data_IF_222463462314
#
_entry.id   IF_222463462314
#
_cell.length_a   1.000
_cell.length_b   1.000
_cell.length_c   1.000
_cell.angle_alpha   90.00
_cell.angle_beta   90.00
_cell.angle_gamma   90.00
#
_symmetry.space_group_name_H-M   'P 1'
#
loop_
_entity.id
_entity.type
_entity.pdbx_description
1 polymer ?
#
# COMPACT_ATOMS: atom_id res chain seq x y z
N UNK A 1 -15.79 18.58 -9.89
CA UNK A 1 -15.40 16.88 -9.97
C UNK A 1 -14.70 17.02 -8.43
N UNK A 2 -15.14 16.02 -7.32
CA UNK A 2 -14.33 15.64 -6.11
C UNK A 2 -13.74 14.40 -6.07
N UNK A 3 -12.59 14.31 -5.16
CA UNK A 3 -11.63 13.18 -5.11
C UNK A 3 -12.24 12.29 -4.11
N UNK A 4 -12.38 10.97 -4.09
CA UNK A 4 -13.02 10.59 -2.79
C UNK A 4 -11.53 9.36 -2.81
N UNK A 5 -10.96 8.86 -1.31
CA UNK A 5 -10.17 7.88 -0.92
C UNK A 5 -10.78 7.25 -0.57
N UNK A 6 -10.56 6.20 -1.37
CA UNK A 6 -11.44 4.97 -0.93
C UNK A 6 -9.78 4.07 0.32
N UNK A 7 -9.75 4.60 1.27
CA UNK A 7 -9.14 4.20 1.87
C UNK A 7 -8.75 4.32 3.44
N UNK A 8 -8.36 3.43 4.24
CA UNK A 8 -8.32 4.06 5.81
C UNK A 8 -6.85 4.24 6.13
N UNK A 9 -5.84 3.92 4.80
CA UNK A 9 -4.50 3.95 5.23
C UNK A 9 -4.31 5.57 5.89
N UNK A 10 -3.37 5.85 6.92
CA UNK A 10 -2.77 6.59 7.41
C UNK A 10 -1.86 7.79 6.58
N UNK A 11 -0.87 6.53 5.77
CA UNK A 11 -0.14 6.95 4.87
C UNK A 11 0.00 7.39 3.65
N UNK A 12 -1.53 6.98 3.30
CA UNK A 12 -1.93 7.49 2.14
C UNK A 12 -2.77 8.63 2.13
N UNK A 13 -3.47 8.85 3.14
CA UNK A 13 -3.70 10.36 3.85
C UNK A 13 -2.46 11.24 3.93
N UNK A 14 -1.81 11.22 4.89
CA UNK A 14 -0.79 12.09 4.59
C UNK A 14 0.39 12.50 3.37
N UNK A 15 0.11 11.56 2.28
CA UNK A 15 0.51 11.81 1.03
C UNK A 15 -0.17 12.86 0.91
N UNK A 16 -1.47 12.78 0.54
CA UNK A 16 -2.58 13.72 -0.19
C UNK A 16 -2.49 15.28 0.55
N UNK A 17 -2.26 14.94 1.55
CA UNK A 17 -2.49 15.97 2.72
C UNK A 17 -1.25 16.85 2.46
N UNK A 18 0.17 16.09 2.24
CA UNK A 18 1.44 17.25 2.35
C UNK A 18 1.39 17.89 0.97
N UNK A 19 0.53 17.06 -0.09
CA UNK A 19 0.34 17.21 -1.77
C UNK A 19 -0.62 18.15 -1.89
N UNK A 20 -1.32 19.00 -0.93
CA UNK A 20 -2.32 20.07 -1.30
C UNK A 20 -3.47 19.57 -1.36
N UNK A 21 -3.77 17.97 -2.26
CA UNK A 21 -4.39 17.07 -2.45
C UNK A 21 -5.78 17.49 -1.83
N UNK A 22 -6.85 18.09 -2.65
CA UNK A 22 -8.48 17.79 -1.76
C UNK A 22 -9.09 16.58 -1.79
N UNK A 23 -9.48 15.71 -0.88
CA UNK A 23 -10.47 14.71 -0.93
C UNK A 23 -11.09 14.34 0.15
N UNK A 24 -12.09 13.50 0.44
CA UNK A 24 -12.85 13.15 1.21
C UNK A 24 -12.53 11.67 1.25
N UNK A 25 -12.25 11.36 2.69
CA UNK A 25 -11.46 9.90 2.96
C UNK A 25 -13.12 9.21 3.50
N UNK A 26 -12.97 7.68 2.76
CA UNK A 26 -14.23 7.01 3.13
C UNK A 26 -13.79 5.66 2.71
N UNK A 27 -14.14 5.07 3.81
CA UNK A 27 -13.36 3.69 4.17
C UNK A 27 -14.31 2.87 3.23
N UNK A 28 -13.88 1.88 2.18
CA UNK A 28 -14.87 1.78 1.05
C UNK A 28 -15.72 0.34 1.64
N UNK A 29 -15.07 -0.32 2.86
CA UNK A 29 -15.87 -1.95 3.99
C UNK A 29 -16.17 -2.63 3.11
N UNK A 30 -14.95 -3.37 2.30
CA UNK A 30 -14.48 -4.31 1.43
C UNK A 30 -14.09 -5.41 2.63
N UNK A 31 -14.70 -6.84 1.76
CA UNK A 31 -14.05 -7.99 2.93
C UNK A 31 -12.63 -8.17 1.68
N UNK A 32 -11.22 -7.74 2.29
CA UNK A 32 -10.28 -7.57 1.19
C UNK A 32 -9.46 -9.47 1.49
N UNK A 33 -9.85 -9.90 2.52
CA UNK A 33 -9.26 -11.27 2.93
C UNK A 33 -9.56 -11.95 2.06
N UNK A 34 -10.85 -12.03 2.18
CA UNK A 34 -11.41 -13.08 1.01
C UNK A 34 -11.49 -13.09 -0.12
N UNK A 35 -11.64 -11.59 -1.11
CA UNK A 35 -10.78 -11.42 -2.57
C UNK A 35 -9.59 -11.82 -2.58
N UNK A 36 -8.82 -11.44 -1.61
CA UNK A 36 -7.21 -11.83 -1.74
C UNK A 36 -7.22 -13.29 -2.18
N UNK A 37 -7.68 -14.19 -0.88
CA UNK A 37 -8.19 -15.48 -1.05
C UNK A 37 -8.12 -16.16 -2.24
N UNK A 38 -9.34 -16.00 -2.84
CA UNK A 38 -10.07 -16.32 -4.10
C UNK A 38 -8.38 -16.15 -5.20
N UNK A 39 -8.21 -14.74 -5.44
CA UNK A 39 -7.16 -14.02 -6.51
C UNK A 39 -6.00 -15.25 -6.14
N UNK A 40 -5.63 -15.52 -4.98
CA UNK A 40 -4.16 -15.65 -4.21
C UNK A 40 -4.20 -17.93 -5.50
N UNK A 41 -5.38 -18.45 -4.91
CA UNK A 41 -6.00 -19.09 -5.67
C UNK A 41 -5.92 -19.97 -6.64
N UNK A 42 -6.33 -18.53 -8.07
CA UNK A 42 -5.73 -18.58 -8.94
C UNK A 42 -4.82 -18.14 -9.35
N UNK A 43 -3.92 -18.43 -8.62
CA UNK A 43 -2.11 -17.51 -9.46
C UNK A 43 -1.75 -16.64 -9.86
N UNK A 44 -2.96 -15.98 -9.65
CA UNK A 44 -2.40 -14.30 -9.65
C UNK A 44 -0.65 -13.62 -8.87
N UNK A 45 -0.03 -12.74 -9.79
CA UNK A 45 0.91 -12.75 -9.49
C UNK A 45 0.39 -11.18 -8.22
N UNK A 46 1.96 -10.81 -7.74
CA UNK A 46 1.54 -10.01 -6.90
C UNK A 46 1.20 -8.79 -7.66
N UNK A 47 1.70 -8.66 -8.67
CA UNK A 47 1.40 -7.22 -9.16
C UNK A 47 0.34 -6.90 -9.30
N UNK A 48 -0.57 -8.12 -10.13
CA UNK A 48 -1.84 -8.32 -10.80
C UNK A 48 -3.00 -8.21 -9.69
N UNK A 49 -2.27 -8.89 -8.54
CA UNK A 49 -3.53 -8.70 -6.93
C UNK A 49 -3.36 -7.54 -6.62
N UNK A 50 -2.14 -6.82 -6.50
CA UNK A 50 -2.36 -5.39 -5.65
C UNK A 50 -3.36 -4.45 -6.97
N UNK A 51 -3.25 -4.77 -8.21
CA UNK A 51 -4.31 -4.01 -9.03
C UNK A 51 -5.42 -4.21 -8.34
N UNK A 52 -5.99 -5.61 -8.68
CA UNK A 52 -7.42 -6.31 -8.75
C UNK A 52 -7.97 -5.61 -6.73
N UNK A 53 -7.08 -5.74 -5.80
CA UNK A 53 -7.75 -5.39 -4.76
C UNK A 53 -7.72 -4.02 -4.68
N UNK A 54 -6.69 -2.77 -5.07
CA UNK A 54 -7.02 -1.33 -5.64
C UNK A 54 -8.47 -1.02 -6.43
N UNK A 55 -8.59 -1.83 -7.58
CA UNK A 55 -9.90 -1.49 -8.31
C UNK A 55 -10.89 -2.09 -7.62
N UNK A 56 -10.92 -3.36 -6.42
CA UNK A 56 -11.79 -3.73 -5.90
C UNK A 56 -12.63 -2.38 -5.02
N UNK A 57 -11.52 -1.65 -3.96
CA UNK A 57 -12.03 -0.44 -3.19
C UNK A 57 -12.39 0.59 -3.63
N UNK A 58 -11.97 1.00 -5.35
CA UNK A 58 -12.15 1.79 -6.06
C UNK A 58 -13.96 1.96 -6.55
N UNK A 59 -14.08 1.23 -7.00
CA UNK A 59 -15.33 0.34 -7.71
C UNK A 59 -16.99 0.35 -6.62
N UNK A 60 -16.47 -0.25 -5.49
CA UNK A 60 -17.36 -0.38 -4.04
C UNK A 60 -17.83 0.92 -4.11
N UNK A 61 -17.12 2.35 -3.66
CA UNK A 61 -17.49 3.75 -3.56
C UNK A 61 -18.03 4.38 -4.59
N UNK A 62 -17.17 3.75 -5.91
CA UNK A 62 -17.64 4.92 -7.00
C UNK A 62 -19.12 4.87 -7.71
N UNK A 63 -19.51 3.11 -7.34
CA UNK A 63 -21.00 2.40 -7.75
C UNK A 63 -22.05 3.25 -6.90
N UNK A 64 -21.31 3.99 -5.59
CA UNK A 64 -22.48 4.98 -4.89
C UNK A 64 -22.22 6.32 -5.15
N UNK A 65 -21.27 6.64 -5.27
CA UNK A 65 -21.29 8.30 -6.03
C UNK A 65 -20.65 8.21 -7.73
N UNK A 66 -21.58 8.09 -8.70
CA UNK A 66 -21.24 8.28 -9.80
C UNK A 66 -20.10 9.73 -10.09
N UNK A 67 -20.32 10.67 -9.59
CA UNK A 67 -19.82 11.98 -10.24
C UNK A 67 -18.84 12.21 -9.57
N UNK A 68 -18.07 10.69 -8.44
CA UNK A 68 -17.01 11.41 -7.87
C UNK A 68 -15.87 10.22 -8.32
N UNK A 69 -14.36 10.84 -8.61
CA UNK A 69 -12.96 10.18 -9.20
C UNK A 69 -12.96 9.42 -7.53
N UNK A 70 -13.05 8.24 -7.43
CA UNK A 70 -12.51 7.52 -6.33
C UNK A 70 -11.48 6.86 -6.62
N UNK A 71 -10.50 7.22 -6.37
CA UNK A 71 -9.22 6.69 -5.46
C UNK A 71 -9.23 5.54 -4.88
N UNK A 72 -8.75 4.31 -5.03
CA UNK A 72 -8.53 3.14 -4.69
C UNK A 72 -7.01 2.77 -4.61
N UNK A 73 -6.60 2.38 -3.43
CA UNK A 73 -4.83 2.06 -3.08
C UNK A 73 -4.68 0.54 -2.59
N UNK A 74 -3.73 -0.58 -3.08
CA UNK A 74 -3.55 -1.07 -2.19
C UNK A 74 -1.52 -1.54 -2.14
N UNK A 75 -1.55 -2.09 -1.20
CA UNK A 75 0.14 -2.62 -1.25
C UNK A 75 0.19 -4.06 -0.72
N UNK A 76 1.06 -4.28 -1.14
CA UNK A 76 1.84 -6.14 -1.01
C UNK A 76 2.75 -5.99 -1.02
N UNK A 77 3.36 -7.32 -0.01
CA UNK A 77 4.91 -7.03 0.16
C UNK A 77 5.41 -8.78 0.14
N UNK A 78 5.88 -8.87 -1.24
CA UNK A 78 6.72 -10.47 -1.16
C UNK A 78 7.96 -10.52 -1.15
N UNK A 79 7.82 -11.35 -0.67
CA UNK A 79 9.83 -12.33 -0.21
C UNK A 79 10.35 -12.72 -1.76
N UNK A 80 11.52 -12.66 -1.66
CA UNK A 80 12.29 -13.09 -2.88
C UNK A 80 12.11 -14.40 -3.38
N UNK A 81 11.45 -15.57 -2.64
CA UNK A 81 10.68 -16.48 -3.29
C UNK A 81 9.20 -16.67 -3.42
N UNK A 82 8.53 -15.47 -3.68
CA UNK A 82 7.23 -14.83 -3.79
C UNK A 82 6.30 -15.02 -2.88
N UNK A 83 6.85 -15.58 -1.74
CA UNK A 83 5.91 -14.89 -0.56
C UNK A 83 5.47 -13.70 -0.30
N UNK A 84 3.69 -13.94 -0.26
CA UNK A 84 3.35 -12.59 0.02
C UNK A 84 3.03 -12.72 1.47
N UNK A 85 3.52 -11.65 1.97
CA UNK A 85 3.48 -11.08 3.38
C UNK A 85 2.19 -10.04 3.75
N UNK A 86 1.17 -10.96 4.98
CA UNK A 86 -0.24 -10.45 5.33
C UNK A 86 0.65 -9.02 6.46
N UNK A 87 -0.10 -8.30 6.70
CA UNK A 87 -0.67 -7.65 7.96
C UNK A 87 -0.44 -8.63 9.45
N UNK A 88 0.97 -7.94 9.97
CA UNK A 88 0.97 -9.35 11.06
C UNK A 88 -0.35 -9.42 12.30
N UNK A 89 -0.93 -10.47 12.60
CA UNK A 89 -1.99 -10.39 13.30
C UNK A 89 -1.63 -10.24 14.90
N UNK A 90 -0.11 -10.43 15.37
CA UNK A 90 -0.22 -10.35 17.03
C UNK A 90 1.87 -9.75 16.52
N UNK A 91 2.43 -9.19 17.41
CA UNK A 91 3.98 -8.89 18.08
C UNK A 91 4.63 -10.09 17.81
N UNK A 92 4.42 -11.25 18.07
CA UNK A 92 5.15 -12.26 17.66
C UNK A 92 5.20 -12.93 16.31
N UNK A 93 4.01 -12.85 15.77
CA UNK A 93 3.71 -12.59 14.10
C UNK A 93 4.76 -11.96 12.82
N UNK A 94 4.54 -9.96 13.59
CA UNK A 94 5.51 -9.31 13.26
C UNK A 94 6.85 -9.51 13.53
N UNK A 95 7.47 -10.28 14.28
CA UNK A 95 9.07 -10.68 14.83
C UNK A 95 9.46 -11.33 13.59
N UNK A 96 7.96 -12.69 13.36
CA UNK A 96 8.51 -13.91 12.30
C UNK A 96 8.18 -12.90 11.31
N UNK A 97 7.45 -12.00 10.80
CA UNK A 97 7.50 -11.40 9.61
C UNK A 97 9.02 -10.74 9.03
N UNK A 98 9.90 -9.68 10.41
CA UNK A 98 11.16 -9.64 10.58
C UNK A 98 12.07 -10.19 10.64
N UNK A 99 12.08 -11.39 10.89
CA UNK A 99 13.01 -12.48 10.60
C UNK A 99 12.73 -13.24 9.26
N UNK A 100 12.17 -13.53 8.66
CA UNK A 100 11.85 -13.83 7.42
C UNK A 100 12.21 -13.03 6.22
N UNK A 101 12.05 -11.57 6.58
CA UNK A 101 12.54 -10.19 5.44
C UNK A 101 14.31 -10.19 5.95
N UNK A 102 15.13 -10.88 7.07
CA UNK A 102 16.16 -10.30 7.68
C UNK A 102 17.20 -10.86 6.77
N UNK A 103 18.08 -9.95 6.22
CA UNK A 103 19.24 -10.58 4.94
C UNK A 103 18.91 -11.22 4.19
N UNK A 104 17.35 -10.73 3.82
CA UNK A 104 17.32 -10.87 2.02
C UNK A 104 16.00 -9.47 1.12
N UNK A 105 15.87 -9.58 -0.11
CA UNK A 105 15.07 -8.94 -0.51
C UNK A 105 13.50 -8.67 -0.25
N UNK A 106 12.87 -7.76 -0.31
CA UNK A 106 11.49 -7.69 -0.52
C UNK A 106 10.76 -7.24 -1.47
N UNK A 107 10.19 -7.18 -2.38
CA UNK A 107 9.98 -6.11 -3.30
C UNK A 107 8.29 -5.86 -2.81
N UNK A 108 7.90 -4.81 -2.97
CA UNK A 108 7.09 -4.13 -2.49
C UNK A 108 6.09 -3.59 -3.86
N UNK A 109 4.56 -4.05 -3.97
CA UNK A 109 4.23 -3.39 -5.37
C UNK A 109 3.48 -2.08 -4.56
N UNK A 110 3.01 -1.53 -4.76
CA UNK A 110 1.62 -0.50 -4.93
C UNK A 110 1.06 0.32 -5.82
N UNK A 111 -0.80 -0.73 -6.24
CA UNK A 111 -1.37 0.03 -7.11
C UNK A 111 -1.74 1.21 -6.93
N UNK A 112 -2.22 2.03 -7.60
CA UNK A 112 -3.42 2.48 -7.48
C UNK A 112 -4.50 2.62 -8.56
N UNK A 113 -5.68 2.70 -8.52
CA UNK A 113 -6.55 2.40 -9.41
C UNK A 113 -7.64 4.05 -8.87
N UNK A 114 -8.03 4.15 -10.21
CA UNK A 114 -8.89 5.63 -9.82
C UNK A 114 -10.56 4.75 -11.02
N UNK A 115 -11.70 5.24 -10.36
CA UNK A 115 -12.31 4.35 -11.01
C UNK A 115 -13.95 5.85 -10.83
N UNK A 116 -14.98 5.91 -11.90
CA UNK A 116 -15.61 7.05 -11.84
C UNK A 116 -17.14 6.03 -12.69
N UNK A 117 -18.38 6.54 -12.00
CA UNK A 117 -19.19 5.63 -12.42
C UNK A 117 -19.54 4.20 -12.60
N UNK A 118 -18.45 3.57 -11.61
CA UNK A 118 -18.57 2.49 -11.32
C UNK A 118 -17.37 1.41 -12.33
N UNK A 119 -16.54 2.22 -12.99
CA UNK A 119 -15.98 1.75 -13.93
C UNK A 119 -14.05 2.39 -13.73
N UNK A 120 -13.27 1.55 -13.75
CA UNK A 120 -11.78 1.98 -13.44
C UNK A 120 -11.89 2.62 -15.27
N UNK A 121 -11.08 3.94 -14.83
CA UNK A 121 -11.19 5.09 -15.87
C UNK A 121 -9.50 5.54 -15.53
N UNK A 122 -8.69 5.13 -14.77
CA UNK A 122 -7.05 4.94 -14.58
C UNK A 122 -6.52 3.98 -13.79
N UNK A 123 -5.43 3.34 -14.21
CA UNK A 123 -4.72 2.54 -12.88
C UNK A 123 -3.50 2.59 -13.24
N UNK A 124 -2.38 2.45 -12.40
CA UNK A 124 -1.05 2.21 -12.35
C UNK A 124 -0.80 1.80 -10.72
N UNK A 125 0.45 1.07 -11.49
CA UNK A 125 1.23 -0.76 -10.02
C UNK A 125 2.64 -0.15 -10.74
N UNK A 126 3.28 -0.21 -9.22
CA UNK A 126 4.66 0.27 -9.30
C UNK A 126 5.15 -0.63 -8.63
N UNK A 127 7.03 -1.00 -8.46
CA UNK A 127 7.02 -1.97 -7.39
C UNK A 127 8.62 -1.04 -7.42
N UNK A 128 8.68 -1.29 -6.25
CA UNK A 128 10.15 -0.72 -5.49
C UNK A 128 10.61 -2.58 -4.44
N UNK A 129 12.20 -1.92 -4.73
CA UNK A 129 12.66 -3.24 -4.33
C UNK A 129 13.86 -2.49 -2.79
N UNK A 130 13.22 -3.41 -2.11
CA UNK A 130 13.90 -3.32 -0.87
C UNK A 130 14.90 -4.41 -0.31
N UNK A 131 16.15 -3.88 0.29
CA UNK A 131 17.64 -4.68 0.69
C UNK A 131 17.25 -4.85 2.38
N UNK A 132 16.99 -5.89 2.95
CA UNK A 132 16.84 -5.42 4.38
C UNK A 132 18.06 -6.06 5.21
N UNK A 133 18.71 -6.00 6.12
CA UNK A 133 20.02 -5.92 6.92
C UNK A 133 19.83 -7.19 7.56
N UNK A 134 20.66 -8.12 8.04
CA UNK A 134 20.98 -8.69 8.62
C UNK A 134 20.22 -8.04 10.15
N UNK A 135 19.20 -8.79 10.60
CA UNK A 135 18.27 -8.13 11.66
C UNK A 135 18.83 -9.66 13.29
N UNK A 136 19.31 -8.78 14.12
CA UNK A 136 19.24 -9.27 14.97
C UNK A 136 18.30 -9.58 16.04
N UNK A 137 17.98 -10.69 16.66
CA UNK A 137 16.71 -11.04 18.19
C UNK A 137 16.90 -9.67 18.47
N UNK A 138 17.42 -8.99 18.96
CA UNK A 138 17.98 -7.57 20.13
C UNK A 138 17.53 -6.55 19.54
N UNK A 139 17.57 -6.27 18.28
CA UNK A 139 16.88 -5.45 17.09
C UNK A 139 15.60 -5.64 16.56
N UNK A 140 15.27 -6.97 16.67
CA UNK A 140 14.16 -6.97 16.33
C UNK A 140 12.88 -6.63 17.64
N UNK A 141 13.41 -6.94 18.59
CA UNK A 141 12.99 -6.57 19.93
C UNK A 141 12.93 -5.55 20.08
N UNK A 142 13.54 -4.58 20.19
CA UNK A 142 14.12 -3.10 20.52
C UNK A 142 13.23 -2.36 19.10
N UNK A 143 12.88 -3.19 18.22
CA UNK A 143 12.32 -2.37 16.93
C UNK A 143 11.03 -2.65 17.13
N UNK A 144 10.54 -3.58 17.64
CA UNK A 144 9.25 -3.91 18.13
C UNK A 144 8.69 -2.95 19.30
N UNK A 145 9.05 -3.12 20.40
CA UNK A 145 9.29 -2.11 21.72
C UNK A 145 8.85 -0.24 20.92
N UNK A 146 9.40 0.16 20.26
CA UNK A 146 9.39 1.47 19.45
C UNK A 146 8.12 1.63 18.75
N UNK A 147 8.01 0.75 17.47
CA UNK A 147 6.88 0.83 16.37
C UNK A 147 5.52 -0.06 16.89
N UNK A 148 5.81 -1.06 17.80
CA UNK A 148 4.22 -2.08 18.22
C UNK A 148 3.45 -1.18 18.89
N UNK A 149 2.06 -0.61 18.60
CA UNK A 149 1.38 -1.46 17.43
C UNK A 149 1.37 -0.75 16.24
N UNK A 150 1.88 0.55 16.12
CA UNK A 150 1.85 1.41 15.09
C UNK A 150 1.41 0.73 13.94
N UNK A 151 2.92 -0.24 13.80
CA UNK A 151 3.05 -1.25 12.24
C UNK A 151 2.40 -2.22 12.37
N UNK A 152 1.10 -2.47 13.14
CA UNK A 152 0.47 -3.80 13.07
C UNK A 152 -0.36 -4.20 11.53
N UNK A 153 -1.11 -2.27 10.82
CA UNK A 153 -1.55 -2.29 9.95
C UNK A 153 -0.29 -2.13 8.79
N UNK A 154 0.87 -2.22 9.10
CA UNK A 154 1.53 -2.45 7.85
C UNK A 154 1.92 -3.78 7.11
N UNK A 155 1.92 -4.09 6.09
CA UNK A 155 2.54 -4.71 5.18
C UNK A 155 3.83 -4.74 5.11
N UNK A 156 4.25 -6.33 5.59
CA UNK A 156 6.08 -5.87 5.97
C UNK A 156 6.61 -5.59 7.17
N UNK A 157 5.74 -4.76 8.11
CA UNK A 157 6.11 -4.48 9.68
C UNK A 157 6.67 -3.65 9.46
N UNK A 158 6.77 -2.63 8.71
CA UNK A 158 7.57 -1.36 8.82
C UNK A 158 6.69 0.00 8.50
N UNK A 159 7.34 1.25 9.10
CA UNK A 159 7.19 2.40 8.59
C UNK A 159 8.51 3.49 8.13
N UNK A 160 8.36 3.92 6.75
CA UNK A 160 9.72 3.93 6.41
C UNK A 160 9.77 5.33 6.80
N UNK A 161 8.79 6.43 7.15
CA UNK A 161 8.84 7.39 7.80
C UNK A 161 9.44 7.82 9.55
N UNK A 162 9.42 6.29 9.57
CA UNK A 162 9.61 6.27 11.10
C UNK A 162 11.15 5.43 11.49
N UNK A 163 11.24 4.51 12.16
CA UNK A 163 12.23 3.94 12.84
C UNK A 163 12.77 2.73 11.92
N UNK A 164 11.33 2.22 10.97
CA UNK A 164 11.44 1.21 10.06
C UNK A 164 13.12 1.83 9.25
N UNK A 165 13.35 2.73 8.88
CA UNK A 165 13.66 3.27 7.60
C UNK A 165 15.62 2.81 7.88
N UNK A 166 15.66 2.18 9.68
CA UNK A 166 17.22 1.39 10.12
C UNK A 166 16.66 -0.27 9.79
N UNK A 167 15.88 -0.97 9.17
CA UNK A 167 15.57 -2.13 8.42
C UNK A 167 16.55 -2.37 6.96
N UNK A 168 16.51 -1.20 6.43
CA UNK A 168 16.68 -1.37 5.37
C UNK A 168 18.24 -0.88 4.89
N UNK A 169 19.23 -1.81 4.30
CA UNK A 169 20.12 -1.26 3.63
C UNK A 169 20.94 -0.27 2.29
N UNK A 170 19.44 -0.91 1.39
CA UNK A 170 19.30 -0.01 -0.02
C UNK A 170 17.55 0.10 -0.55
N UNK A 171 17.22 0.61 -0.79
CA UNK A 171 15.82 0.68 -1.63
C UNK A 171 15.98 1.34 -2.99
N UNK A 172 15.25 0.64 -3.89
CA UNK A 172 15.21 0.98 -4.92
C UNK A 172 13.76 0.90 -5.78
N UNK A 173 13.33 2.24 -6.48
CA UNK A 173 12.28 2.35 -6.54
C UNK A 173 11.62 4.20 -6.14
N UNK A 174 10.18 4.57 -6.43
CA UNK A 174 9.77 5.53 -5.53
C UNK A 174 9.47 5.49 -4.51
N UNK A 175 10.38 6.14 -3.56
CA UNK A 175 9.62 6.49 -2.31
C UNK A 175 8.29 6.79 -1.94
N UNK A 176 7.66 7.47 -2.63
CA UNK A 176 6.21 7.28 -2.49
C UNK A 176 5.65 5.85 -2.19
N UNK A 177 6.26 4.87 -3.15
CA UNK A 177 5.35 3.78 -3.73
C UNK A 177 5.77 3.00 -1.99
N UNK A 178 7.38 2.91 -1.84
CA UNK A 178 7.35 2.36 -0.36
C UNK A 178 6.12 2.85 1.02
N UNK A 179 5.98 4.06 0.80
CA UNK A 179 5.39 5.13 1.97
C UNK A 179 3.44 4.59 1.37
N UNK A 180 3.64 3.64 0.21
CA UNK A 180 2.09 2.83 -0.14
C UNK A 180 1.07 3.07 -1.05
N UNK A 181 2.07 4.02 -2.17
CA UNK A 181 1.25 4.70 -3.34
C UNK A 181 1.90 5.62 -4.09
N UNK A 182 1.83 5.06 -5.25
CA UNK A 182 2.33 5.50 -6.72
C UNK A 182 1.92 7.40 -7.01
N UNK A 183 2.50 8.36 -5.89
CA UNK A 183 1.94 9.47 -5.56
C UNK A 183 2.18 10.16 -7.34
N UNK A 184 3.19 10.11 -7.74
CA UNK A 184 3.73 11.25 -8.96
C UNK A 184 2.45 10.98 -10.26
N UNK A 185 2.55 9.49 -10.46
CA UNK A 185 1.59 9.29 -11.12
C UNK A 185 0.11 9.76 -11.34
N UNK A 186 -0.54 9.71 -9.81
CA UNK A 186 -2.05 9.87 -9.42
C UNK A 186 -1.74 11.96 -9.92
N UNK A 187 -0.93 12.54 -9.26
CA UNK A 187 -0.68 13.66 -9.13
C UNK A 187 -0.97 13.99 -11.13
N UNK A 188 -0.38 13.55 -11.71
CA UNK A 188 -0.19 13.96 -12.77
C UNK A 188 -1.63 13.83 -13.81
N UNK A 189 -2.34 12.42 -13.17
CA UNK A 189 -3.67 12.27 -13.74
C UNK A 189 -4.75 12.97 -13.36
N UNK A 190 -4.54 13.97 -11.56
CA UNK A 190 -5.30 14.42 -11.25
C UNK A 190 -5.33 16.04 -11.74
N UNK A 191 -3.97 16.48 -12.14
CA UNK A 191 -4.20 17.45 -13.32
C UNK A 191 -4.70 17.81 -14.74
N UNK A 192 -4.78 16.26 -15.78
CA UNK A 192 -5.42 15.68 -16.38
C UNK A 192 -6.76 15.58 -15.97
N UNK A 193 -7.37 15.56 -15.01
CA UNK A 193 -9.16 15.70 -15.05
C UNK A 193 -9.45 16.66 -14.40
N UNK A 194 -8.56 18.12 -14.10
CA UNK A 194 -8.80 19.30 -13.60
C UNK A 194 -9.01 19.38 -12.19
N UNK A 195 -8.59 18.53 -11.19
CA UNK A 195 -9.04 18.54 -10.17
C UNK A 195 -7.73 19.32 -9.45
N UNK A 196 -6.65 19.59 -9.81
CA UNK A 196 -5.37 20.07 -9.59
C UNK A 196 -5.06 21.00 -11.36
N UNK A 197 -4.33 21.84 -10.28
CA UNK A 197 -3.86 22.81 -11.40
C UNK A 197 -2.27 22.70 -12.06
N UNK A 198 -2.17 22.74 -13.39
CA UNK A 198 -1.00 22.42 -13.93
C UNK A 198 -0.01 23.60 -13.85
#
# INVERSE_FOLDING_TARGET
MKLVLASQSASRRAMLDAAGVPYEAVSPQVDEDSAKAALKAEGVAPRDLADALAELKALKLSQLDPTALVLGGDSLVALADGTLLDKPVSRENAAEHLRMMSGTNVDLYSAAVIAEGGRPVWRHVERARLVVRPLSEAFIEEYLDKEWPAISWCVGCFRIEGPGVQLFAQTTGSHFTILGMPLLPILDYLRTRGIMTS
#
